data_IF_133316474619
#
_entry.id   IF_133316474619
#
_cell.length_a   1.000
_cell.length_b   1.000
_cell.length_c   1.000
_cell.angle_alpha   90.00
_cell.angle_beta   90.00
_cell.angle_gamma   90.00
#
_symmetry.space_group_name_H-M   'P 1'
#
loop_
_entity.id
_entity.type
_entity.pdbx_description
1 polymer ?
#
# COMPACT_ATOMS: atom_id res chain seq x y z
N UNK A 1 31.75 15.61 12.97
CA UNK A 1 30.49 16.08 13.51
C UNK A 1 29.41 15.17 13.50
N UNK A 2 28.83 14.28 14.15
CA UNK A 2 28.20 13.06 13.77
C UNK A 2 26.94 13.10 14.84
N UNK A 3 26.16 14.14 15.44
CA UNK A 3 25.01 14.30 16.11
C UNK A 3 24.04 14.03 15.40
N UNK A 4 23.54 12.39 16.21
CA UNK A 4 22.29 12.20 16.81
C UNK A 4 21.82 10.92 16.22
N UNK A 5 21.36 10.35 17.38
CA UNK A 5 20.34 8.83 18.06
C UNK A 5 19.08 8.81 17.49
N UNK A 6 18.74 9.62 16.10
CA UNK A 6 17.41 9.22 15.87
C UNK A 6 16.91 7.95 16.54
N UNK A 7 16.05 8.48 17.54
CA UNK A 7 15.08 7.52 18.26
C UNK A 7 14.32 6.50 17.01
N UNK A 8 13.93 5.02 17.01
CA UNK A 8 13.37 4.95 15.97
C UNK A 8 11.93 5.62 16.41
N UNK A 9 11.39 6.09 15.11
CA UNK A 9 9.63 6.09 15.23
C UNK A 9 9.13 5.16 15.06
N UNK A 10 8.55 5.14 16.20
CA UNK A 10 7.02 4.33 16.50
C UNK A 10 6.00 4.10 15.32
N UNK A 11 5.71 3.28 14.62
CA UNK A 11 4.40 3.58 13.21
C UNK A 11 3.38 3.41 14.38
N UNK A 12 2.29 4.22 14.21
CA UNK A 12 0.70 4.48 14.56
C UNK A 12 -0.08 2.95 13.86
N UNK A 13 -1.77 3.90 13.98
CA UNK A 13 -2.37 2.73 12.71
C UNK A 13 -1.87 3.04 11.68
N UNK A 14 -1.73 3.86 11.07
CA UNK A 14 -1.53 4.32 9.87
C UNK A 14 -0.34 2.99 8.98
N UNK A 15 0.30 3.44 9.89
CA UNK A 15 1.68 2.89 9.42
C UNK A 15 1.19 0.90 9.18
N UNK A 16 0.78 0.59 10.34
CA UNK A 16 0.08 -0.78 10.39
C UNK A 16 -0.75 -1.32 9.81
N UNK A 17 -1.68 -0.18 9.02
CA UNK A 17 -2.58 -0.45 7.90
C UNK A 17 -2.04 -0.35 6.70
N UNK A 18 -0.87 0.36 5.48
CA UNK A 18 0.11 0.46 5.12
C UNK A 18 0.89 -1.11 5.13
N UNK A 19 1.17 -1.38 5.97
CA UNK A 19 2.05 -3.15 6.29
C UNK A 19 0.83 -4.11 5.82
N UNK A 20 -0.47 -4.06 6.29
CA UNK A 20 -1.54 -4.99 5.64
C UNK A 20 -2.31 -4.90 4.07
N UNK A 21 -2.03 -3.83 3.72
CA UNK A 21 -2.81 -3.70 2.68
C UNK A 21 -1.28 -4.11 1.68
N UNK A 22 -0.09 -3.47 1.81
CA UNK A 22 1.37 -4.26 1.17
C UNK A 22 1.04 -5.96 1.27
N UNK A 23 0.51 -6.88 1.82
CA UNK A 23 0.65 -7.83 1.85
C UNK A 23 -0.55 -8.19 1.06
N UNK A 24 -1.86 -7.60 1.16
CA UNK A 24 -3.02 -7.53 0.57
C UNK A 24 -2.97 -7.86 -0.81
N UNK A 25 -3.00 -9.01 -1.40
CA UNK A 25 -3.15 -9.24 -2.77
C UNK A 25 -3.83 -8.90 -3.77
N UNK A 26 -5.48 -8.84 -3.43
CA UNK A 26 -6.22 -7.75 -4.28
C UNK A 26 -6.01 -5.97 -3.73
N UNK A 27 -5.03 -5.31 -2.83
CA UNK A 27 -4.53 -4.21 -3.13
C UNK A 27 -3.47 -4.04 -4.34
N UNK A 28 -2.29 -5.42 -4.14
CA UNK A 28 -1.13 -5.35 -4.76
C UNK A 28 -1.89 -5.60 -6.50
N UNK A 29 -3.23 -6.03 -6.70
CA UNK A 29 -3.66 -6.00 -7.97
C UNK A 29 -4.26 -4.83 -8.50
N UNK A 30 -4.50 -4.00 -7.70
CA UNK A 30 -4.99 -2.58 -7.36
C UNK A 30 -3.90 -1.53 -8.04
N UNK A 31 -2.72 -2.19 -7.24
CA UNK A 31 -1.53 -0.99 -8.06
C UNK A 31 -1.33 -1.78 -9.35
N UNK A 32 -1.07 -3.14 -9.96
CA UNK A 32 -0.48 -3.38 -10.97
C UNK A 32 -1.76 -2.84 -12.07
N UNK A 33 -3.22 -2.97 -11.38
CA UNK A 33 -3.96 -2.05 -12.47
C UNK A 33 -3.94 -0.66 -12.86
N UNK A 34 -3.10 0.08 -12.12
CA UNK A 34 -3.44 1.88 -11.91
C UNK A 34 -2.23 1.93 -13.04
N UNK A 35 -1.10 0.79 -12.79
CA UNK A 35 0.14 0.96 -13.87
C UNK A 35 0.01 0.38 -14.57
N UNK A 36 -1.17 -0.53 -15.05
CA UNK A 36 -1.40 -1.33 -16.45
C UNK A 36 -0.06 -2.19 -16.69
N UNK A 37 -0.02 -3.02 -15.09
CA UNK A 37 1.39 -3.97 -15.35
C UNK A 37 0.40 -5.24 -15.53
N UNK A 38 1.11 -6.27 -15.32
CA UNK A 38 0.44 -8.04 -15.30
C UNK A 38 0.66 -8.07 -13.80
N UNK A 39 -1.13 -8.24 -13.75
CA UNK A 39 -1.18 -8.86 -12.04
C UNK A 39 -0.36 -9.67 -11.55
N UNK A 40 0.10 -9.41 -10.23
CA UNK A 40 1.48 -10.49 -9.51
C UNK A 40 2.58 -10.00 -9.22
N UNK A 41 2.89 -8.49 -10.59
CA UNK A 41 3.83 -8.15 -10.46
C UNK A 41 4.03 -7.15 -9.37
N UNK A 42 3.22 -6.48 -8.66
CA UNK A 42 3.67 -5.90 -7.38
C UNK A 42 3.86 -6.96 -6.15
N UNK A 43 5.09 -7.00 -5.34
CA UNK A 43 5.30 -7.37 -4.53
C UNK A 43 5.03 -6.80 -3.40
N UNK A 44 4.82 -7.43 -2.09
CA UNK A 44 4.86 -7.05 -0.88
C UNK A 44 5.94 -5.95 -0.30
N UNK A 45 6.96 -6.19 -1.00
CA UNK A 45 8.10 -5.53 -0.90
C UNK A 45 8.30 -4.13 -2.17
N UNK A 46 7.62 -4.18 -3.04
CA UNK A 46 7.36 -3.05 -4.49
C UNK A 46 6.51 -2.55 -3.89
N UNK A 47 4.98 -2.99 -3.07
CA UNK A 47 4.31 -2.20 -2.20
C UNK A 47 4.16 -0.98 -1.19
N UNK A 48 5.05 -1.75 -0.80
CA UNK A 48 5.58 -1.38 0.78
C UNK A 48 6.70 0.21 0.27
N UNK A 49 7.34 -0.09 -0.90
CA UNK A 49 8.16 1.04 -1.61
C UNK A 49 7.34 2.01 -2.09
N UNK A 50 6.09 1.50 -2.95
CA UNK A 50 5.29 2.74 -3.10
C UNK A 50 4.32 3.21 -2.24
N UNK A 51 4.50 3.06 -1.22
CA UNK A 51 3.63 3.90 0.40
C UNK A 51 4.60 4.86 0.76
N UNK A 52 6.06 4.06 0.71
CA UNK A 52 7.20 5.34 1.09
C UNK A 52 7.27 6.44 -0.03
N UNK A 53 7.20 6.11 -1.51
CA UNK A 53 7.11 7.07 -2.17
C UNK A 53 5.96 7.83 -2.21
N UNK A 54 4.61 7.32 -2.53
CA UNK A 54 3.51 8.09 -2.22
C UNK A 54 3.76 9.32 -0.79
N UNK A 55 3.83 9.29 0.42
CA UNK A 55 3.61 9.49 1.12
C UNK A 55 4.64 10.32 1.60
N UNK A 56 6.23 10.26 0.59
CA UNK A 56 6.96 11.26 1.10
C UNK A 56 8.11 11.06 2.02
N UNK A 57 7.81 9.79 2.62
CA UNK A 57 8.75 8.74 3.86
C UNK A 57 9.75 7.86 3.38
N UNK A 58 10.80 8.43 4.78
CA UNK A 58 11.66 7.06 4.06
C UNK A 58 11.11 5.54 5.26
N UNK A 59 10.30 5.98 6.43
CA UNK A 59 10.16 4.76 6.34
C UNK A 59 8.50 4.58 6.62
N UNK A 60 7.45 3.54 6.99
CA UNK A 60 6.20 2.84 7.09
C UNK A 60 5.74 4.12 8.44
N UNK A 61 7.01 3.83 9.62
CA UNK A 61 6.78 4.89 10.89
C UNK A 61 6.20 6.15 11.02
N UNK A 62 6.49 6.49 9.85
CA UNK A 62 6.98 8.18 9.67
C UNK A 62 5.47 8.67 9.36
N UNK A 63 4.52 8.10 8.58
CA UNK A 63 3.34 8.08 8.21
C UNK A 63 2.23 8.82 8.78
N UNK A 64 2.18 8.16 10.43
CA UNK A 64 1.37 8.96 11.27
C UNK A 64 1.96 10.06 11.93
N UNK A 65 3.15 10.46 11.64
CA UNK A 65 3.72 11.76 12.36
C UNK A 65 4.17 13.18 11.22
N UNK A 66 3.09 12.87 10.11
CA UNK A 66 3.24 13.87 8.59
C UNK A 66 2.34 14.19 8.65
N UNK A 67 1.59 15.14 8.77
CA UNK A 67 0.12 15.30 7.92
C UNK A 67 0.06 15.22 6.61
N UNK A 68 1.09 15.54 5.83
CA UNK A 68 1.17 15.16 4.23
C UNK A 68 0.78 14.01 4.12
N UNK A 69 1.68 13.16 4.85
CA UNK A 69 1.93 11.73 4.60
C UNK A 69 0.56 10.95 5.29
N UNK A 70 -0.22 11.30 6.22
CA UNK A 70 -1.40 10.98 6.71
C UNK A 70 -2.68 11.21 6.00
N UNK A 71 -2.49 11.97 5.07
CA UNK A 71 -3.41 13.16 3.96
C UNK A 71 -3.42 11.83 2.45
N UNK A 72 -2.54 11.65 2.49
CA UNK A 72 -1.87 10.70 1.40
C UNK A 72 -2.08 9.54 1.48
N UNK A 73 -2.08 8.91 2.59
CA UNK A 73 -2.35 6.99 3.15
C UNK A 73 -3.89 7.08 3.25
N UNK A 74 -4.58 8.38 3.22
CA UNK A 74 -6.24 8.30 3.62
C UNK A 74 -6.99 8.40 1.98
N UNK A 75 -5.78 9.13 1.13
CA UNK A 75 -6.11 9.31 -0.04
C UNK A 75 -5.84 7.87 -0.96
N UNK A 76 -4.87 7.41 -0.65
CA UNK A 76 -4.58 5.45 -1.26
C UNK A 76 -5.48 5.13 -0.76
N UNK A 77 -5.95 4.98 0.72
CA UNK A 77 -7.00 4.31 1.03
C UNK A 77 -8.78 4.17 0.23
N UNK A 78 -8.90 5.54 0.34
CA UNK A 78 -10.36 5.59 -0.70
C UNK A 78 -10.04 5.74 -1.55
N UNK A 79 -9.27 6.10 -2.28
CA UNK A 79 -8.79 5.16 -3.89
C UNK A 79 -8.92 3.59 -4.24
N UNK A 80 -8.11 3.26 -3.60
CA UNK A 80 -8.49 1.38 -3.28
C UNK A 80 -10.39 1.01 -3.16
N UNK A 81 -10.46 1.54 -1.96
CA UNK A 81 -11.87 1.18 -1.25
C UNK A 81 -12.98 1.49 -2.55
N UNK A 82 -12.48 2.88 -3.18
CA UNK A 82 -13.46 2.65 -4.70
C UNK A 82 -13.53 1.56 -5.94
N UNK A 83 -11.95 1.43 -5.81
CA UNK A 83 -11.56 1.03 -6.89
C UNK A 83 -11.17 -0.96 -7.17
N UNK A 84 -11.54 -1.25 -5.68
CA UNK A 84 -11.34 -3.03 -5.12
C UNK A 84 -11.76 -3.75 -5.82
N UNK A 85 -13.01 -3.56 -6.69
CA UNK A 85 -13.96 -4.14 -7.64
C UNK A 85 -13.71 -4.23 -8.84
N UNK A 86 -13.12 -3.56 -9.45
CA UNK A 86 -12.08 -2.85 -10.82
C UNK A 86 -11.13 -3.71 -10.79
N UNK A 87 -10.50 -3.62 -9.54
CA UNK A 87 -8.86 -4.45 -9.54
C UNK A 87 -9.35 -5.62 -9.17
N UNK A 88 -10.49 -6.69 -8.83
CA UNK A 88 -10.91 -7.64 -8.59
C UNK A 88 -11.08 -8.16 -10.16
N UNK A 89 -12.14 -7.38 -11.00
CA UNK A 89 -12.30 -7.78 -12.29
C UNK A 89 -11.26 -7.91 -13.35
N UNK A 90 -10.29 -6.88 -13.16
CA UNK A 90 -9.29 -6.91 -13.49
C UNK A 90 -7.93 -7.86 -13.57
N UNK A 91 -8.37 -8.41 -12.44
CA UNK A 91 -7.20 -9.61 -11.96
C UNK A 91 -7.93 -11.02 -12.72
N UNK A 92 -9.24 -11.13 -12.18
CA UNK A 92 -10.28 -12.07 -13.13
C UNK A 92 -10.06 -12.05 -14.35
N UNK A 93 -9.92 -11.11 -15.23
CA UNK A 93 -9.35 -11.06 -16.68
C UNK A 93 -8.44 -11.39 -17.17
N UNK A 94 -7.48 -11.01 -16.40
CA UNK A 94 -5.96 -11.95 -16.63
C UNK A 94 -6.03 -13.39 -15.90
N UNK A 95 -7.18 -13.56 -15.79
CA UNK A 95 -7.02 -15.17 -15.37
C UNK A 95 -6.55 -15.57 -13.97
N UNK A 96 -6.05 -14.11 -13.10
CA UNK A 96 -6.15 -14.43 -11.54
C UNK A 96 -6.84 -14.97 -10.35
N UNK A 97 -7.57 -15.67 -9.86
CA UNK A 97 -9.09 -16.30 -9.20
C UNK A 97 -7.99 -15.01 -8.13
N UNK A 98 -8.53 -13.99 -7.30
CA UNK A 98 -8.33 -13.39 -5.86
C UNK A 98 -9.32 -13.81 -4.82
N UNK A 99 -10.34 -14.42 -5.45
CA UNK A 99 -11.16 -14.40 -4.41
C UNK A 99 -11.16 -15.58 -3.09
N UNK A 100 -9.65 -16.61 -3.09
CA UNK A 100 -9.69 -17.10 -2.19
C UNK A 100 -8.82 -16.39 -1.09
N UNK A 101 -9.05 -15.19 -1.40
CA UNK A 101 -7.77 -13.95 -0.42
C UNK A 101 -8.61 -13.02 -0.27
N UNK A 102 -9.75 -12.99 -0.32
CA UNK A 102 -11.23 -12.00 0.05
C UNK A 102 -11.54 -12.90 0.98
N UNK A 103 -11.02 -13.40 1.80
CA UNK A 103 -11.82 -14.44 3.47
C UNK A 103 -13.22 -14.10 3.16
N UNK A 104 -14.33 -15.46 2.73
CA UNK A 104 -15.19 -15.37 3.18
C UNK A 104 -16.51 -14.72 4.41
#
# INVERSE_FOLDING_TARGET
>A
MVNATQKPVKGGQLARLAAMLGENPLFRAWIDMRRRYPVGTTTPDAARVFFLEACQVSSRAQIDHQPEAVEMMNKIRRGYLKQQGAALAWAESCGVDLKEWVGE
#
